data_IF_621513284627
#
_entry.id   IF_621513284627
#
_cell.length_a   1.000
_cell.length_b   1.000
_cell.length_c   1.000
_cell.angle_alpha   90.00
_cell.angle_beta   90.00
_cell.angle_gamma   90.00
#
_symmetry.space_group_name_H-M   'P 1'
#
loop_
_entity.id
_entity.type
_entity.pdbx_description
1 polymer ?
#
# COMPACT_ATOMS: atom_id res chain seq x y z
N UNK A 1 0.62 -0.50 30.46
CA UNK A 1 -0.19 -1.63 30.10
C UNK A 1 0.04 -1.80 28.69
N UNK A 2 1.35 -2.97 29.47
CA UNK A 2 1.01 -3.76 27.49
C UNK A 2 0.15 -4.77 27.17
N UNK A 3 -0.70 -4.02 26.68
CA UNK A 3 -1.95 -4.56 25.87
C UNK A 3 -0.89 -5.43 24.48
N UNK A 4 -1.20 -6.58 25.03
CA UNK A 4 -0.24 -7.17 23.50
C UNK A 4 -0.81 -7.55 22.10
N UNK A 5 -1.03 -6.81 21.61
CA UNK A 5 -1.55 -6.78 19.91
C UNK A 5 -0.73 -7.59 19.14
N UNK A 6 -0.45 -9.00 19.70
CA UNK A 6 0.05 -10.27 19.05
C UNK A 6 -1.21 -10.88 18.95
N UNK A 7 -0.67 -12.10 17.69
CA UNK A 7 -2.03 -12.86 16.81
C UNK A 7 -2.35 -13.90 17.89
N UNK A 8 -3.69 -14.28 18.00
CA UNK A 8 -4.44 -15.05 18.57
C UNK A 8 -3.94 -16.64 18.15
N UNK A 9 -3.39 -16.75 17.13
CA UNK A 9 -2.85 -17.75 16.53
C UNK A 9 -2.20 -17.58 14.78
N UNK A 10 -0.87 -17.87 14.83
CA UNK A 10 -0.21 -18.21 14.00
C UNK A 10 0.18 -19.55 13.26
N UNK A 11 0.10 -19.09 11.67
CA UNK A 11 -0.01 -20.65 10.84
C UNK A 11 1.22 -20.46 9.99
N UNK A 12 1.79 -21.41 9.58
CA UNK A 12 2.00 -21.23 7.50
C UNK A 12 1.09 -21.72 6.78
N UNK A 13 0.69 -21.09 5.52
CA UNK A 13 -0.34 -21.83 4.60
C UNK A 13 0.77 -21.60 3.39
N UNK A 14 1.24 -22.89 3.03
CA UNK A 14 2.50 -22.88 2.08
C UNK A 14 3.77 -21.54 2.60
N UNK A 15 4.11 -21.68 1.54
CA UNK A 15 5.44 -20.12 2.23
C UNK A 15 4.40 -18.87 2.67
N UNK A 16 3.24 -18.63 3.03
CA UNK A 16 2.98 -17.43 3.37
C UNK A 16 3.00 -17.61 5.46
N UNK A 17 3.10 -16.83 5.87
CA UNK A 17 2.76 -16.43 6.97
C UNK A 17 1.36 -15.88 7.72
N UNK A 18 0.54 -16.77 8.28
CA UNK A 18 -0.69 -16.08 8.62
C UNK A 18 -0.57 -15.75 9.84
N UNK A 19 -0.99 -14.92 10.73
CA UNK A 19 -1.62 -14.20 11.78
C UNK A 19 -2.96 -14.16 11.67
N UNK A 20 -3.56 -14.73 13.07
CA UNK A 20 -5.12 -14.19 13.12
C UNK A 20 -5.21 -13.77 14.49
N UNK A 21 -6.08 -12.50 14.66
CA UNK A 21 -6.09 -11.53 15.60
C UNK A 21 -7.62 -11.34 16.17
N UNK A 22 -7.42 -11.05 17.57
CA UNK A 22 -8.90 -11.22 18.10
C UNK A 22 -9.55 -9.64 17.71
N UNK A 23 -9.14 -9.08 17.22
CA UNK A 23 -10.15 -7.64 16.94
C UNK A 23 -8.58 -7.04 15.60
N UNK A 24 -9.87 -6.26 15.20
CA UNK A 24 -9.36 -5.29 13.98
C UNK A 24 -8.41 -3.97 14.35
N UNK A 25 -8.35 -3.80 15.39
CA UNK A 25 -7.47 -2.39 16.14
C UNK A 25 -6.39 -3.51 16.39
N UNK A 26 -6.06 -4.94 16.72
CA UNK A 26 -4.86 -5.57 17.18
C UNK A 26 -4.10 -6.20 16.22
N UNK A 27 -4.40 -6.11 15.13
CA UNK A 27 -4.40 -6.59 13.73
C UNK A 27 -3.47 -5.13 13.05
N UNK A 28 -4.36 -4.05 13.33
CA UNK A 28 -3.64 -2.83 12.69
C UNK A 28 -2.72 -1.94 13.01
N UNK A 29 -2.42 -2.40 14.89
CA UNK A 29 -1.73 -2.04 15.39
C UNK A 29 -0.12 -2.77 15.06
N UNK A 30 -0.26 -3.75 15.03
CA UNK A 30 0.82 -5.08 15.20
C UNK A 30 1.30 -4.78 13.31
N UNK A 31 0.68 -4.84 12.14
CA UNK A 31 0.98 -4.38 10.83
C UNK A 31 1.20 -3.22 10.67
N UNK A 32 0.90 -2.35 11.57
CA UNK A 32 1.64 -1.00 10.98
C UNK A 32 2.62 -1.11 11.98
N UNK A 33 3.56 -1.21 13.24
CA UNK A 33 4.24 -2.09 14.14
C UNK A 33 5.01 -2.82 12.77
N UNK A 34 5.00 -3.63 12.09
CA UNK A 34 5.52 -4.73 11.57
C UNK A 34 6.50 -4.09 10.06
N UNK A 35 5.69 -3.00 9.47
CA UNK A 35 5.42 -2.00 7.78
C UNK A 35 6.20 -1.27 8.18
N UNK A 36 6.66 -0.42 9.41
CA UNK A 36 7.28 0.37 10.13
C UNK A 36 9.06 -0.24 9.84
N UNK A 37 8.77 -1.31 11.04
CA UNK A 37 10.71 -2.00 10.84
C UNK A 37 11.11 -2.41 9.59
N UNK A 38 10.11 -3.06 8.44
CA UNK A 38 10.43 -3.04 7.41
C UNK A 38 10.81 -2.19 6.54
N UNK A 39 10.36 -1.08 6.71
CA UNK A 39 10.35 0.21 5.65
C UNK A 39 11.69 0.90 6.50
N UNK A 40 12.39 0.87 7.75
CA UNK A 40 12.91 1.40 8.54
C UNK A 40 14.61 0.88 8.22
N UNK A 41 14.25 -0.94 7.87
CA UNK A 41 15.29 -1.40 8.31
C UNK A 41 15.92 -1.58 6.53
N UNK A 42 15.28 -1.21 5.37
CA UNK A 42 14.95 -0.94 4.54
C UNK A 42 15.62 -0.10 4.11
N UNK A 43 15.05 1.04 4.43
CA UNK A 43 16.40 2.89 4.52
C UNK A 43 17.12 2.64 4.84
N UNK A 44 17.61 2.29 5.90
CA UNK A 44 18.87 1.69 6.61
C UNK A 44 20.24 0.87 5.96
N UNK A 45 19.39 -0.13 5.05
CA UNK A 45 20.19 -1.01 3.90
C UNK A 45 20.49 -0.66 2.92
N UNK A 46 19.63 0.08 2.13
CA UNK A 46 19.63 0.74 0.87
C UNK A 46 19.57 2.34 0.66
N UNK A 47 19.24 2.81 1.68
CA UNK A 47 19.24 4.29 1.00
C UNK A 47 17.82 4.89 0.66
N UNK A 48 16.98 4.11 0.51
CA UNK A 48 15.84 4.21 0.34
C UNK A 48 15.18 3.37 0.46
N UNK A 49 13.54 3.62 0.16
CA UNK A 49 12.85 2.29 -0.06
C UNK A 49 11.30 3.02 -0.87
N UNK A 50 10.44 1.82 -1.44
CA UNK A 50 9.52 2.05 -2.48
C UNK A 50 8.49 1.14 -2.01
N UNK A 51 7.32 1.64 -1.76
CA UNK A 51 5.99 0.79 -1.31
C UNK A 51 4.86 1.32 -1.59
N UNK A 52 3.82 0.21 -2.13
CA UNK A 52 2.50 0.01 -2.51
C UNK A 52 1.54 0.08 -1.47
N UNK A 53 0.51 1.18 -1.07
CA UNK A 53 -0.46 1.29 -0.12
C UNK A 53 -1.91 1.22 -0.98
N UNK A 54 -2.22 0.03 0.08
CA UNK A 54 -4.08 -0.46 -0.55
C UNK A 54 -4.82 0.32 0.07
N UNK A 55 -6.11 1.00 -0.61
CA UNK A 55 -7.26 1.70 0.02
C UNK A 55 -8.39 0.55 0.41
N UNK A 56 -8.91 0.78 0.97
CA UNK A 56 -10.17 0.91 1.18
C UNK A 56 -10.50 0.48 2.99
N UNK A 57 -12.19 0.33 3.43
CA UNK A 57 -12.12 -0.12 4.73
C UNK A 57 -11.53 -0.47 5.93
N UNK A 58 -10.84 -1.82 5.59
CA UNK A 58 -9.56 -2.50 6.20
C UNK A 58 -8.67 -1.93 6.36
N UNK A 59 -8.25 -0.43 5.49
CA UNK A 59 -6.90 -0.14 5.46
C UNK A 59 -6.65 1.14 6.45
N UNK A 60 -7.91 1.66 6.68
CA UNK A 60 -7.96 3.08 7.38
C UNK A 60 -7.53 3.19 9.06
N UNK A 61 -7.62 1.96 9.56
CA UNK A 61 -6.91 2.00 10.58
C UNK A 61 -5.75 1.66 10.63
N UNK A 62 -5.11 0.59 9.64
CA UNK A 62 -2.98 0.59 9.58
C UNK A 62 -3.06 1.89 9.18
N UNK A 63 -3.27 2.23 8.29
CA UNK A 63 -2.56 3.67 8.02
C UNK A 63 -2.72 4.50 8.79
N UNK A 64 -3.81 4.72 9.11
CA UNK A 64 -3.80 5.71 10.38
C UNK A 64 -2.78 5.64 11.65
N UNK A 65 -2.40 4.32 11.77
CA UNK A 65 -1.45 3.71 13.06
C UNK A 65 -0.44 4.09 12.71
N UNK A 66 0.26 3.57 11.36
CA UNK A 66 1.22 3.64 10.60
C UNK A 66 1.82 5.02 10.66
N UNK A 67 1.35 6.15 10.19
CA UNK A 67 1.63 7.67 9.98
C UNK A 67 1.78 8.29 11.46
N UNK A 68 0.76 7.82 12.33
CA UNK A 68 1.25 8.55 13.65
C UNK A 68 2.19 7.39 14.02
N UNK A 69 2.88 6.25 14.08
CA UNK A 69 3.96 5.28 14.81
C UNK A 69 5.01 6.40 14.73
N UNK A 70 5.37 6.86 13.82
CA UNK A 70 6.48 7.50 13.76
C UNK A 70 7.94 6.37 13.62
N UNK A 71 8.96 6.87 13.08
CA UNK A 71 10.29 5.96 12.78
C UNK A 71 10.76 5.40 11.44
N UNK A 72 10.03 6.53 10.12
CA UNK A 72 10.36 6.12 8.89
C UNK A 72 10.69 7.79 8.52
N UNK A 73 11.82 7.58 7.60
CA UNK A 73 12.16 8.63 7.46
C UNK A 73 11.31 8.57 5.76
N UNK A 74 10.85 9.10 5.81
CA UNK A 74 9.64 9.52 4.89
C UNK A 74 10.32 10.00 4.06
N UNK A 75 10.92 11.05 3.91
CA UNK A 75 11.97 11.79 2.68
C UNK A 75 12.47 10.66 1.96
N UNK A 76 12.78 9.58 2.45
CA UNK A 76 13.40 8.23 1.47
C UNK A 76 12.05 7.29 1.23
N UNK A 77 11.15 7.77 1.32
CA UNK A 77 10.12 6.85 0.94
C UNK A 77 9.63 6.86 -0.59
N UNK A 78 9.54 6.24 -1.76
CA UNK A 78 8.88 6.65 -2.75
C UNK A 78 7.46 5.45 -2.21
N UNK A 79 5.80 6.15 -2.55
CA UNK A 79 4.86 5.76 -2.23
C UNK A 79 4.08 5.51 -3.62
N UNK A 80 3.22 4.48 -3.57
CA UNK A 80 2.35 3.76 -5.04
C UNK A 80 1.05 3.64 -4.42
N UNK A 81 0.28 3.17 -5.15
CA UNK A 81 -1.14 2.68 -5.24
C UNK A 81 -1.55 1.98 -5.97
N UNK A 82 -2.76 1.08 -5.73
CA UNK A 82 -2.76 -0.13 -6.35
C UNK A 82 -3.58 0.38 -7.87
N UNK A 83 -4.81 0.89 -7.80
CA UNK A 83 -5.66 1.10 -8.50
C UNK A 83 -6.73 2.41 -8.57
N UNK A 84 -7.42 3.20 -9.77
CA UNK A 84 -7.75 3.89 -9.42
C UNK A 84 -9.05 3.91 -10.39
N UNK A 85 -10.14 4.62 -10.15
CA UNK A 85 -11.58 4.41 -10.81
C UNK A 85 -11.45 5.34 -12.37
N UNK A 86 -11.59 4.71 -13.32
CA UNK A 86 -11.36 5.19 -14.73
C UNK A 86 -12.59 6.12 -14.62
N UNK A 87 -12.24 7.85 -15.29
CA UNK A 87 -12.94 8.87 -15.57
C UNK A 87 -12.81 9.95 -13.75
N UNK A 88 -12.36 9.13 -13.00
CA UNK A 88 -12.77 10.01 -11.64
C UNK A 88 -11.97 11.15 -11.06
N UNK A 89 -12.39 12.46 -11.46
CA UNK A 89 -11.40 13.18 -10.81
C UNK A 89 -10.28 13.10 -9.35
N UNK A 90 -9.25 13.49 -9.34
CA UNK A 90 -8.34 13.64 -8.11
C UNK A 90 -9.18 14.35 -6.74
N UNK A 91 -10.34 14.81 -6.71
CA UNK A 91 -10.91 15.61 -5.90
C UNK A 91 -12.09 14.67 -5.20
N UNK A 92 -12.43 13.98 -6.11
CA UNK A 92 -13.94 13.04 -5.97
C UNK A 92 -13.89 12.49 -4.57
N UNK A 93 -14.67 12.72 -3.83
CA UNK A 93 -14.38 11.88 -2.23
C UNK A 93 -13.95 10.05 -2.65
N UNK A 94 -14.58 9.38 -3.53
CA UNK A 94 -14.11 8.00 -4.14
C UNK A 94 -12.92 8.16 -4.62
N UNK A 95 -12.17 9.35 -4.85
CA UNK A 95 -10.92 8.84 -5.68
C UNK A 95 -9.88 8.50 -4.80
N UNK A 96 -9.22 7.46 -4.99
CA UNK A 96 -8.28 6.76 -4.08
C UNK A 96 -6.75 7.35 -4.42
N UNK A 97 -6.75 8.31 -5.20
CA UNK A 97 -5.92 9.86 -4.89
C UNK A 97 -6.01 10.30 -4.14
N UNK A 98 -7.42 11.11 -3.91
CA UNK A 98 -8.50 11.86 -2.82
C UNK A 98 -7.76 11.15 -1.04
N UNK A 99 -8.07 9.50 -1.40
CA UNK A 99 -8.26 8.97 -0.42
C UNK A 99 -6.67 9.51 0.44
N UNK A 100 -5.29 8.93 -0.32
CA UNK A 100 -4.45 8.48 0.13
C UNK A 100 -3.72 9.73 0.20
N UNK A 101 -3.75 10.81 -0.67
CA UNK A 101 -3.63 12.67 -0.21
C UNK A 101 -4.12 12.94 1.19
N UNK A 102 -4.97 12.71 1.85
CA UNK A 102 -5.46 13.05 3.12
C UNK A 102 -5.23 12.06 4.08
N UNK A 103 -5.17 10.73 3.76
CA UNK A 103 -4.61 10.02 4.93
C UNK A 103 -3.25 9.64 5.12
N UNK A 104 -2.31 10.21 4.01
CA UNK A 104 -1.04 9.33 3.73
C UNK A 104 0.21 10.60 3.40
N UNK A 105 -0.26 11.16 2.32
CA UNK A 105 1.27 11.73 1.93
C UNK A 105 1.08 13.32 2.41
N UNK A 106 -0.52 14.08 3.05
CA UNK A 106 -0.18 15.05 3.72
C UNK A 106 0.35 15.04 4.95
N UNK A 107 -0.08 13.98 5.68
CA UNK A 107 0.38 13.75 6.64
C UNK A 107 1.80 13.48 7.16
N UNK A 108 2.60 12.41 5.89
CA UNK A 108 4.19 12.31 5.97
C UNK A 108 4.64 12.93 5.13
N UNK A 109 4.31 13.39 4.19
CA UNK A 109 5.04 14.29 3.03
C UNK A 109 6.42 13.15 2.39
N UNK A 110 6.58 12.39 1.93
CA UNK A 110 7.00 11.15 1.43
C UNK A 110 8.26 11.93 0.31
N UNK A 111 9.27 11.30 0.02
CA UNK A 111 10.11 11.48 -1.17
C UNK A 111 9.45 11.99 -2.58
N UNK A 112 7.94 11.25 -2.82
CA UNK A 112 7.31 10.92 -3.87
C UNK A 112 5.93 10.64 -3.47
N UNK A 113 4.86 10.72 -3.74
CA UNK A 113 3.42 9.27 -4.09
C UNK A 113 3.11 9.60 -5.69
N UNK A 114 3.60 8.36 -6.13
CA UNK A 114 3.16 8.06 -7.81
C UNK A 114 1.74 7.77 -7.63
N UNK A 115 0.73 8.69 -7.85
CA UNK A 115 -0.76 8.50 -8.46
C UNK A 115 -1.17 8.02 -9.61
N UNK A 116 -1.86 6.90 -9.77
CA UNK A 116 -2.75 6.82 -10.91
C UNK A 116 -4.00 7.95 -11.80
N UNK A 117 -3.19 8.33 -12.49
CA UNK A 117 -4.60 9.72 -13.31
C UNK A 117 -5.66 8.63 -13.61
N UNK A 118 -6.91 8.72 -12.50
CA UNK A 118 -8.00 8.14 -13.29
C UNK A 118 -8.90 8.73 -14.45
N UNK A 119 -8.63 10.40 -14.21
CA UNK A 119 -9.07 11.29 -15.51
C UNK A 119 -8.31 11.54 -16.36
N UNK A 120 -7.60 10.68 -16.77
CA UNK A 120 -6.73 11.03 -17.90
C UNK A 120 -7.10 10.64 -19.25
N UNK A 121 -7.10 11.85 -20.24
CA UNK A 121 -7.69 11.12 -21.48
C UNK A 121 -7.50 9.85 -22.30
N UNK A 122 -6.54 9.29 -21.94
CA UNK A 122 -6.01 7.86 -22.59
C UNK A 122 -5.38 6.92 -21.43
N UNK A 123 -6.47 5.99 -20.91
CA UNK A 123 -5.87 5.74 -20.31
C UNK A 123 -4.65 4.60 -20.46
N UNK A 124 -4.67 4.47 -21.68
CA UNK A 124 -3.31 3.25 -21.91
C UNK A 124 -2.04 4.17 -21.64
N UNK A 125 -1.98 5.17 -22.47
CA UNK A 125 -0.80 6.25 -21.87
C UNK A 125 -0.39 6.55 -20.41
N UNK A 126 -1.45 6.17 -19.71
CA UNK A 126 -1.42 6.26 -18.53
C UNK A 126 -1.04 5.25 -17.95
N UNK A 127 -1.64 3.88 -18.14
CA UNK A 127 -0.86 2.36 -17.70
C UNK A 127 0.73 2.29 -18.06
N UNK A 128 1.22 2.87 -19.40
CA UNK A 128 2.73 2.76 -19.49
C UNK A 128 3.30 3.58 -18.72
N UNK A 129 2.89 4.96 -18.51
CA UNK A 129 3.62 6.01 -17.72
C UNK A 129 3.87 5.18 -16.09
N UNK A 130 2.57 4.91 -15.94
CA UNK A 130 2.56 4.25 -14.21
C UNK A 130 3.32 3.13 -13.78
N UNK A 131 3.52 2.29 -15.34
CA UNK A 131 4.47 1.20 -15.40
C UNK A 131 5.42 1.90 -15.55
N UNK A 132 6.31 2.52 -16.63
CA UNK A 132 7.42 2.90 -16.13
C UNK A 132 7.76 3.64 -14.63
N UNK A 133 6.83 4.23 -13.88
CA UNK A 133 7.17 4.92 -12.26
C UNK A 133 7.24 3.02 -12.03
N UNK A 134 6.77 2.41 -11.90
CA UNK A 134 6.42 1.37 -11.27
C UNK A 134 7.99 0.31 -11.65
N UNK A 135 8.41 0.73 -12.63
CA UNK A 135 10.14 -0.06 -12.83
C UNK A 135 11.04 0.75 -12.96
N UNK A 136 10.82 2.18 -12.44
CA UNK A 136 11.92 2.66 -12.25
C UNK A 136 13.13 2.74 -10.78
N UNK A 137 12.44 1.77 -10.14
CA UNK A 137 12.89 0.85 -9.27
C UNK A 137 12.74 -0.22 -8.08
N UNK A 138 13.32 -0.92 -7.75
CA UNK A 138 12.29 -2.19 -7.20
C UNK A 138 11.39 -1.69 -5.99
N UNK A 139 10.42 -2.73 -6.11
CA UNK A 139 9.83 -2.18 -4.97
C UNK A 139 9.64 -3.18 -3.90
N UNK A 140 10.32 -2.11 -2.35
CA UNK A 140 10.83 -3.91 -1.77
C UNK A 140 9.31 -4.08 -0.57
N UNK A 141 8.07 -3.36 -0.55
CA UNK A 141 6.75 -3.91 0.20
C UNK A 141 5.44 -3.33 -1.06
N UNK A 142 4.85 -4.37 -0.64
CA UNK A 142 2.75 -4.25 -1.22
C UNK A 142 2.07 -4.42 -0.31
N UNK A 143 1.46 -3.31 0.25
CA UNK A 143 0.33 -3.80 1.26
C UNK A 143 -0.95 -3.84 0.45
N UNK A 144 -1.78 -5.32 0.44
CA UNK A 144 -2.34 -5.92 -0.14
C UNK A 144 -3.82 -5.95 0.39
N UNK A 145 -4.91 -5.33 -0.03
CA UNK A 145 -6.64 -5.86 1.13
C UNK A 145 -7.19 -7.04 -0.26
N UNK A 146 -7.62 -8.16 0.82
CA UNK A 146 -8.10 -9.38 0.20
C UNK A 146 -9.75 -8.69 0.66
N UNK A 147 -10.43 -8.61 -0.82
CA UNK A 147 -12.06 -8.25 -0.27
C UNK A 147 -12.81 -9.97 -0.42
N UNK A 148 -14.12 -9.48 0.38
CA UNK A 148 -15.34 -10.52 0.27
C UNK A 148 -15.71 -10.78 -0.81
N UNK A 149 -15.43 -10.06 -1.93
CA UNK A 149 -15.77 -10.47 -3.25
C UNK A 149 -14.64 -9.94 -4.40
N UNK A 150 -14.05 -11.02 -4.48
CA UNK A 150 -12.39 -12.10 -5.56
C UNK A 150 -13.31 -12.09 -6.92
N UNK A 151 -14.37 -11.17 -7.50
CA UNK A 151 -15.20 -11.27 -8.63
C UNK A 151 -14.40 -10.51 -9.75
N UNK A 152 -13.72 -11.29 -10.46
CA UNK A 152 -13.34 -11.37 -12.11
C UNK A 152 -12.54 -9.77 -12.51
N UNK A 153 -12.92 -8.73 -11.63
CA UNK A 153 -12.47 -7.44 -12.17
C UNK A 153 -10.86 -7.30 -11.70
N UNK A 154 -10.54 -7.64 -10.09
CA UNK A 154 -9.18 -7.46 -9.85
C UNK A 154 -8.49 -8.29 -10.06
N UNK A 155 -8.83 -10.01 -10.96
CA UNK A 155 -7.91 -11.11 -11.19
C UNK A 155 -7.13 -10.36 -12.28
N UNK A 156 -7.98 -9.55 -13.33
CA UNK A 156 -7.35 -9.06 -14.54
C UNK A 156 -6.11 -8.15 -14.19
N UNK A 157 -6.37 -6.98 -13.06
CA UNK A 157 -4.92 -6.40 -12.88
C UNK A 157 -4.22 -6.60 -11.99
N UNK A 158 -4.67 -7.89 -11.01
CA UNK A 158 -3.55 -8.46 -9.86
C UNK A 158 -2.45 -9.38 -10.97
N UNK A 159 -2.70 -9.85 -11.82
CA UNK A 159 -2.19 -10.87 -13.13
C UNK A 159 -1.35 -9.70 -13.84
N UNK A 160 -1.68 -8.60 -14.31
CA UNK A 160 -1.09 -7.78 -14.77
C UNK A 160 0.21 -6.86 -14.01
N UNK A 161 -0.66 -6.52 -13.11
CA UNK A 161 0.31 -6.07 -11.58
C UNK A 161 1.32 -6.80 -11.31
N UNK A 162 1.21 -8.16 -11.20
CA UNK A 162 2.35 -9.45 -10.96
C UNK A 162 3.15 -9.39 -12.03
N UNK A 163 2.78 -9.18 -13.02
CA UNK A 163 3.62 -8.94 -14.52
C UNK A 163 4.67 -7.87 -14.49
N UNK A 164 4.07 -6.84 -13.54
CA UNK A 164 5.42 -5.45 -13.97
C UNK A 164 5.83 -5.33 -12.48
N UNK A 165 5.42 -6.22 -11.54
CA UNK A 165 6.23 -6.46 -10.35
C UNK A 165 7.56 -7.43 -10.40
N UNK A 166 6.90 -8.66 -11.17
CA UNK A 166 8.22 -9.84 -11.42
C UNK A 166 9.00 -9.57 -12.42
N UNK A 167 8.28 -9.13 -13.04
CA UNK A 167 9.94 -8.87 -14.54
C UNK A 167 10.03 -10.29 -15.11
N UNK A 168 8.85 -11.09 -16.04
CA UNK A 168 9.29 -11.45 -17.10
C UNK A 168 9.99 -11.13 -17.95
#
# INVERSE_FOLDING_TARGET
MSDSHAPVRSFKADALDVHVFASQPDLAAYVALDVRNYLADTIARNGSAAAILATGNSQIQFLKNLVALGGIDWSKVTLFHMDEYLGISAEHPASFRHYMKQRVESLVKPKAFHYIHGDCDLPHVECARYTALLQSQAIDLCCLGVGEQLEDLQRFHAREFAHALLGA
#
